data_IF_473224487601
#
_entry.id   IF_473224487601
#
_cell.length_a   1.000
_cell.length_b   1.000
_cell.length_c   1.000
_cell.angle_alpha   90.00
_cell.angle_beta   90.00
_cell.angle_gamma   90.00
#
_symmetry.space_group_name_H-M   'P 1'
#
loop_
_entity.id
_entity.type
_entity.pdbx_description
1 polymer ?
#
# COMPACT_ATOMS: atom_id res chain seq x y z
N UNK A 1 -27.62 -32.32 1.47
CA UNK A 1 -26.80 -30.96 0.71
C UNK A 1 -27.53 -29.70 1.04
N UNK A 2 -26.29 -29.27 1.61
CA UNK A 2 -26.68 -27.82 2.17
C UNK A 2 -27.14 -26.99 1.06
N UNK A 3 -27.54 -25.86 0.97
CA UNK A 3 -28.00 -24.86 0.15
C UNK A 3 -27.03 -23.74 0.39
N UNK A 4 -26.08 -23.76 -0.53
CA UNK A 4 -24.46 -22.31 -0.49
C UNK A 4 -25.34 -21.76 -1.44
N UNK A 5 -25.77 -20.53 -0.98
CA UNK A 5 -26.19 -19.66 -1.32
C UNK A 5 -24.67 -18.31 -1.62
N UNK A 6 -24.18 -18.35 -2.89
CA UNK A 6 -23.04 -17.36 -3.28
C UNK A 6 -23.26 -15.90 -3.09
N UNK A 7 -22.39 -15.58 -1.61
CA UNK A 7 -22.52 -14.46 -1.20
C UNK A 7 -21.03 -13.40 -2.32
N UNK A 8 -21.79 -12.10 -2.80
CA UNK A 8 -21.08 -11.61 -3.83
C UNK A 8 -20.15 -10.84 -2.74
N UNK A 9 -18.88 -10.37 -3.69
CA UNK A 9 -18.19 -9.76 -3.06
C UNK A 9 -18.58 -8.43 -3.28
N UNK A 10 -18.44 -7.17 -2.43
CA UNK A 10 -18.84 -5.73 -2.52
C UNK A 10 -18.00 -5.18 -3.74
N UNK A 11 -18.98 -4.64 -4.52
CA UNK A 11 -18.62 -3.74 -5.51
C UNK A 11 -17.51 -2.73 -5.42
N UNK A 12 -17.13 -2.55 -4.07
CA UNK A 12 -16.33 -1.33 -4.09
C UNK A 12 -14.69 -2.11 -3.61
N UNK A 13 -14.68 -3.47 -3.50
CA UNK A 13 -13.80 -4.44 -3.23
C UNK A 13 -13.32 -4.77 -4.65
N UNK A 14 -13.77 -4.58 -5.97
CA UNK A 14 -13.82 -4.92 -6.89
C UNK A 14 -12.52 -4.60 -7.72
N UNK A 15 -11.75 -4.82 -7.55
CA UNK A 15 -10.92 -3.47 -8.89
C UNK A 15 -10.58 -4.42 -10.13
N UNK A 16 -10.37 -3.49 -10.90
CA UNK A 16 -10.25 -3.21 -12.96
C UNK A 16 -9.25 -4.12 -12.82
N UNK A 17 -9.18 -5.70 -13.60
CA UNK A 17 -8.02 -5.64 -14.31
C UNK A 17 -8.45 -5.51 -15.80
N UNK A 18 -7.13 -4.82 -15.76
CA UNK A 18 -6.92 -3.66 -17.43
C UNK A 18 -6.60 -4.35 -17.97
N UNK A 19 -4.76 -5.42 -17.76
CA UNK A 19 -4.64 -5.98 -18.62
C UNK A 19 -3.50 -7.10 -18.63
N UNK A 20 -4.18 -8.19 -19.43
CA UNK A 20 -3.55 -9.38 -18.99
C UNK A 20 -3.90 -10.11 -17.45
N UNK A 21 -5.24 -9.55 -16.81
CA UNK A 21 -5.57 -9.98 -15.42
C UNK A 21 -4.67 -9.19 -14.17
N UNK A 22 -3.95 -8.47 -14.98
CA UNK A 22 -3.34 -7.31 -13.75
C UNK A 22 -3.76 -5.92 -13.42
N UNK A 23 -3.96 -5.85 -12.14
CA UNK A 23 -4.15 -4.55 -11.52
C UNK A 23 -3.69 -3.12 -12.35
N UNK A 24 -3.47 -2.34 -12.25
CA UNK A 24 -2.95 -0.82 -12.69
C UNK A 24 -1.33 -0.71 -11.67
N UNK A 25 -2.02 -1.21 -10.46
CA UNK A 25 -0.57 -1.26 -9.44
C UNK A 25 0.21 -2.15 -9.94
N UNK A 26 -0.13 -3.39 -10.22
CA UNK A 26 0.62 -4.50 -10.71
C UNK A 26 1.36 -4.60 -11.62
N UNK A 27 0.32 -3.54 -12.60
CA UNK A 27 1.13 -3.39 -14.20
C UNK A 27 2.45 -2.24 -13.79
N UNK A 28 2.01 -1.01 -13.11
CA UNK A 28 3.16 -0.33 -12.52
C UNK A 28 4.52 -0.81 -11.72
N UNK A 29 4.09 -1.92 -11.28
CA UNK A 29 5.09 -2.74 -10.46
C UNK A 29 6.21 -3.99 -11.36
N UNK A 30 5.52 -4.27 -12.42
CA UNK A 30 5.92 -5.13 -13.53
C UNK A 30 6.88 -4.28 -13.92
N UNK A 31 6.42 -2.97 -14.70
CA UNK A 31 7.50 -2.52 -15.35
C UNK A 31 8.92 -2.46 -15.20
N UNK A 32 9.06 -1.83 -13.98
CA UNK A 32 10.49 -1.32 -12.96
C UNK A 32 11.25 -2.96 -13.12
N UNK A 33 10.27 -3.90 -12.39
CA UNK A 33 10.57 -5.31 -12.32
C UNK A 33 10.97 -5.93 -13.76
N UNK A 34 10.81 -5.37 -14.78
CA UNK A 34 11.14 -6.37 -15.69
C UNK A 34 12.23 -5.33 -16.93
N UNK A 35 12.14 -4.32 -16.67
CA UNK A 35 13.56 -3.32 -16.95
C UNK A 35 14.57 -3.97 -16.38
N UNK A 36 14.56 -3.43 -14.83
CA UNK A 36 15.96 -3.96 -14.06
C UNK A 36 16.17 -5.42 -14.13
N UNK A 37 15.36 -6.02 -13.83
CA UNK A 37 15.99 -7.73 -13.87
C UNK A 37 16.36 -7.95 -15.36
N UNK A 38 15.82 -7.54 -16.33
CA UNK A 38 16.00 -7.61 -17.89
C UNK A 38 16.81 -7.52 -18.00
N UNK A 39 17.31 -6.21 -17.70
CA UNK A 39 18.73 -5.64 -17.85
C UNK A 39 19.81 -6.47 -17.42
N UNK A 40 19.54 -6.40 -15.72
CA UNK A 40 20.68 -7.32 -14.91
C UNK A 40 21.37 -8.84 -15.83
N UNK A 41 19.72 -9.48 -16.52
CA UNK A 41 19.73 -10.71 -16.85
C UNK A 41 20.74 -10.50 -17.98
N UNK A 42 20.54 -9.49 -18.70
CA UNK A 42 21.34 -9.19 -19.84
C UNK A 42 22.68 -9.15 -19.59
N UNK A 43 22.95 -8.72 -18.77
CA UNK A 43 23.92 -8.30 -18.24
C UNK A 43 25.23 -9.48 -17.59
N UNK A 44 24.19 -10.39 -17.38
CA UNK A 44 24.87 -12.00 -16.36
C UNK A 44 25.10 -12.48 -17.76
N UNK A 45 24.02 -12.56 -18.96
CA UNK A 45 24.15 -13.53 -20.25
C UNK A 45 25.73 -12.60 -21.30
N UNK A 46 25.91 -11.57 -20.85
CA UNK A 46 27.04 -10.94 -21.62
C UNK A 46 28.38 -11.24 -20.73
N UNK A 47 27.81 -11.13 -19.68
CA UNK A 47 29.40 -11.92 -18.71
C UNK A 47 29.50 -13.31 -19.06
N UNK A 48 28.82 -14.38 -18.71
CA UNK A 48 29.16 -16.01 -18.68
C UNK A 48 29.30 -16.42 -20.62
N UNK A 49 28.89 -15.32 -21.21
CA UNK A 49 28.60 -16.06 -22.51
C UNK A 49 27.67 -16.74 -22.71
N UNK A 50 27.01 -17.35 -21.99
CA UNK A 50 26.09 -18.48 -21.89
C UNK A 50 24.65 -18.09 -21.15
N UNK A 51 23.58 -18.39 -21.39
CA UNK A 51 22.23 -18.68 -20.96
C UNK A 51 22.40 -19.03 -19.48
N UNK A 52 23.95 -19.24 -18.67
CA UNK A 52 24.21 -20.45 -17.53
C UNK A 52 24.04 -19.25 -16.31
N UNK A 53 22.20 -19.29 -16.15
CA UNK A 53 22.56 -18.29 -14.59
C UNK A 53 22.95 -18.94 -13.55
N UNK A 54 23.98 -18.82 -13.12
CA UNK A 54 24.79 -19.12 -11.83
C UNK A 54 23.43 -19.58 -10.37
N UNK A 55 23.43 -19.83 -9.32
CA UNK A 55 22.67 -20.37 -8.21
C UNK A 55 22.90 -18.49 -7.86
N UNK A 56 24.09 -18.54 -7.47
CA UNK A 56 24.16 -16.90 -6.64
C UNK A 56 23.60 -15.80 -7.33
N UNK A 57 23.66 -15.46 -9.07
CA UNK A 57 22.87 -14.55 -9.71
C UNK A 57 21.24 -14.69 -9.61
N UNK A 58 20.79 -16.04 -9.37
CA UNK A 58 19.45 -15.87 -9.33
C UNK A 58 19.42 -15.20 -7.47
N UNK A 59 20.01 -15.34 -6.93
CA UNK A 59 19.28 -14.94 -5.56
C UNK A 59 19.33 -13.24 -5.83
N UNK A 60 20.86 -12.83 -6.96
CA UNK A 60 20.76 -11.01 -7.28
C UNK A 60 19.64 -10.64 -7.63
N UNK A 61 19.34 -11.55 -8.88
CA UNK A 61 18.04 -10.92 -9.43
C UNK A 61 16.73 -11.48 -8.48
N UNK A 62 16.61 -12.38 -7.54
CA UNK A 62 15.08 -11.81 -6.41
C UNK A 62 15.25 -11.05 -5.81
N UNK A 63 16.45 -10.37 -5.28
CA UNK A 63 16.97 -9.59 -4.34
C UNK A 63 16.07 -8.02 -4.38
N UNK A 64 16.68 -8.09 -6.57
CA UNK A 64 16.15 -7.10 -6.97
C UNK A 64 14.29 -7.10 -7.16
N UNK A 65 14.19 -8.28 -7.83
CA UNK A 65 12.74 -7.83 -8.10
C UNK A 65 11.71 -8.08 -6.40
N UNK A 66 12.40 -8.38 -5.30
CA UNK A 66 11.53 -8.54 -4.15
C UNK A 66 11.02 -7.14 -3.91
N UNK A 67 11.55 -6.36 -3.62
CA UNK A 67 10.20 -4.72 -3.32
C UNK A 67 9.74 -4.61 -4.53
N UNK A 68 9.84 -5.04 -5.84
CA UNK A 68 8.49 -4.53 -6.91
C UNK A 68 7.16 -5.26 -6.58
N UNK A 69 7.49 -6.51 -6.40
CA UNK A 69 6.89 -7.51 -6.02
C UNK A 69 6.27 -7.47 -4.78
N UNK A 70 7.10 -7.24 -3.20
CA UNK A 70 6.05 -6.87 -2.55
C UNK A 70 4.87 -5.66 -2.96
N UNK A 71 5.77 -4.84 -3.68
CA UNK A 71 5.07 -3.37 -4.10
C UNK A 71 3.45 -3.52 -4.34
N UNK A 72 4.02 -4.62 -5.83
CA UNK A 72 2.29 -4.84 -6.71
C UNK A 72 1.24 -5.87 -6.08
N UNK A 73 1.74 -6.61 -5.09
CA UNK A 73 1.16 -7.70 -4.48
C UNK A 73 0.72 -8.15 -3.27
N UNK A 74 1.33 -6.91 -2.55
CA UNK A 74 1.27 -7.18 -0.96
C UNK A 74 -0.49 -6.23 -0.11
N UNK A 75 -1.03 -6.79 0.05
CA UNK A 75 -2.26 -6.92 0.55
C UNK A 75 -2.37 -7.78 1.98
N UNK A 76 -2.05 -6.65 2.88
CA UNK A 76 -2.06 -6.92 4.52
C UNK A 76 -3.81 -6.98 4.37
N UNK A 77 -4.82 -8.26 4.59
CA UNK A 77 -6.20 -8.30 4.84
C UNK A 77 -6.85 -7.62 3.56
N UNK A 78 -6.14 -8.10 2.48
CA UNK A 78 -7.20 -7.82 1.53
C UNK A 78 -7.44 -6.10 1.06
N UNK A 79 -6.67 -5.09 1.84
CA UNK A 79 -6.78 -3.80 1.52
C UNK A 79 -5.73 -3.26 0.85
N UNK A 80 -5.96 -2.12 0.48
CA UNK A 80 -4.73 -0.93 -0.72
C UNK A 80 -3.97 -0.72 0.22
N UNK A 81 -3.26 -0.76 0.92
CA UNK A 81 -1.66 -0.43 1.74
C UNK A 81 -1.73 1.22 1.55
N UNK A 82 -1.90 1.90 0.05
CA UNK A 82 -1.57 3.38 -0.24
C UNK A 82 -3.00 3.95 0.45
N UNK A 83 -3.89 3.51 0.67
CA UNK A 83 -4.86 3.82 1.34
C UNK A 83 -5.11 4.40 2.94
N UNK A 84 -4.52 3.28 3.50
CA UNK A 84 -4.46 2.55 4.86
C UNK A 84 -2.97 2.74 5.69
N UNK A 85 -2.17 3.49 4.72
CA UNK A 85 -0.92 3.99 5.49
C UNK A 85 -0.73 5.17 5.90
N UNK A 86 -1.59 5.57 5.82
CA UNK A 86 -2.08 6.99 6.30
C UNK A 86 -2.70 7.22 7.99
N UNK A 87 -3.62 6.25 7.72
CA UNK A 87 -4.19 6.19 9.28
C UNK A 87 -3.43 5.29 10.02
N UNK A 88 -2.38 4.31 9.74
CA UNK A 88 -1.65 3.47 10.50
C UNK A 88 -0.56 4.21 10.50
N UNK A 89 -0.24 5.01 10.32
CA UNK A 89 0.88 6.23 10.23
C UNK A 89 0.21 7.47 11.37
N UNK A 90 -0.69 7.75 11.37
CA UNK A 90 -1.54 8.74 12.25
C UNK A 90 -2.03 7.86 13.53
N UNK A 91 -2.38 6.57 13.44
CA UNK A 91 -2.71 5.91 14.45
C UNK A 91 -1.23 5.58 15.64
N UNK A 92 -0.30 5.08 14.90
CA UNK A 92 0.85 4.64 15.65
C UNK A 92 1.71 6.29 16.39
N UNK A 93 1.74 7.22 14.98
CA UNK A 93 2.45 8.24 15.83
C UNK A 93 1.40 9.55 16.30
N UNK A 94 0.17 9.62 16.27
CA UNK A 94 -0.66 10.35 16.97
C UNK A 94 -1.03 10.27 17.74
N UNK A 95 -1.97 11.07 18.83
CA UNK A 95 -2.63 10.88 20.02
C UNK A 95 -4.32 10.63 19.59
N UNK A 96 -3.81 9.00 20.24
CA UNK A 96 -4.83 8.46 20.20
C UNK A 96 -6.17 8.55 21.04
N UNK A 97 -7.04 10.29 21.07
CA UNK A 97 -7.97 10.92 21.69
C UNK A 97 -9.17 10.61 20.82
N UNK A 98 -9.88 9.79 20.81
CA UNK A 98 -11.38 9.37 20.66
C UNK A 98 -12.45 10.02 21.72
N UNK A 99 -12.80 11.23 20.49
CA UNK A 99 -13.86 11.86 21.53
C UNK A 99 -15.03 11.52 21.30
N UNK A 100 -16.00 10.98 22.05
CA UNK A 100 -17.09 10.92 22.09
C UNK A 100 -18.42 11.45 21.12
N UNK A 101 -17.76 12.54 21.28
CA UNK A 101 -18.62 13.95 20.58
C UNK A 101 -17.79 14.40 19.35
N UNK A 102 -16.99 13.41 18.70
CA UNK A 102 -16.24 14.21 17.66
C UNK A 102 -15.16 14.98 18.19
N UNK A 103 -14.60 15.25 16.82
CA UNK A 103 -12.81 15.99 17.30
C UNK A 103 -13.54 17.35 17.90
N UNK A 104 -12.48 17.74 19.46
CA UNK A 104 -12.87 18.47 19.95
C UNK A 104 -12.44 20.02 19.39
N UNK A 105 -13.35 20.68 19.32
CA UNK A 105 -13.56 21.96 18.36
C UNK A 105 -12.62 22.99 19.26
N UNK A 106 -11.86 23.82 19.16
CA UNK A 106 -10.93 24.94 20.05
C UNK A 106 -12.64 26.02 19.96
N UNK A 107 -12.82 25.84 20.96
CA UNK A 107 -13.69 27.06 21.01
C UNK A 107 -13.21 27.97 21.58
N UNK A 108 -13.08 29.20 21.42
CA UNK A 108 -12.25 30.32 21.69
C UNK A 108 -13.74 31.28 22.81
N UNK A 109 -13.20 30.23 23.65
CA UNK A 109 -14.67 31.19 25.38
C UNK A 109 -13.80 32.28 25.29
N UNK A 110 -15.06 33.88 24.79
CA UNK A 110 -14.84 34.78 25.14
C UNK A 110 -14.45 35.30 26.87
N UNK A 111 -13.80 35.74 27.05
CA UNK A 111 -13.11 36.02 28.45
C UNK A 111 -14.48 36.16 29.34
N UNK A 112 -15.21 35.69 30.49
CA UNK A 112 -16.19 36.27 30.97
C UNK A 112 -16.37 37.25 31.68
N UNK A 113 -17.26 38.47 30.94
CA UNK A 113 -17.15 39.44 31.66
C UNK A 113 -17.27 39.61 33.04
N UNK A 114 -16.58 39.74 33.85
CA UNK A 114 -15.92 40.00 35.06
C UNK A 114 -16.86 41.29 35.49
N UNK A 115 -17.87 41.17 36.58
CA UNK A 115 -19.06 41.96 36.82
C UNK A 115 -18.32 43.12 38.00
N UNK A 116 -17.61 43.92 37.13
CA UNK A 116 -16.99 44.58 37.98
C UNK A 116 -16.55 46.24 37.08
N UNK A 117 -17.21 46.21 36.27
CA UNK A 117 -17.07 47.64 35.33
C UNK A 117 -18.79 47.76 35.12
N UNK A 118 -19.20 48.44 36.51
CA UNK A 118 -20.57 49.26 36.97
C UNK A 118 -19.97 50.31 37.63
N UNK A 119 -19.17 51.09 36.63
CA UNK A 119 -19.33 53.01 38.01
C UNK A 119 -19.77 53.81 36.86
#
# INVERSE_FOLDING_TARGET
MALQMPVYREISQIEALVLLGLSWRQLAATVPMVVINGGLCALFFAVNGALDITTWQMFVLFVVALPFALFGWWRPHGMMPERFIGYVWRHYWGKNLYFLDGEARSVRVSAKPTVKEAR
#
